data_IF_447942594150
#
_entry.id   IF_447942594150
#
_cell.length_a   1.000
_cell.length_b   1.000
_cell.length_c   1.000
_cell.angle_alpha   90.00
_cell.angle_beta   90.00
_cell.angle_gamma   90.00
#
_symmetry.space_group_name_H-M   'P 1'
#
loop_
_entity.id
_entity.type
_entity.pdbx_description
1 polymer ?
#
# COMPACT_ATOMS: atom_id res chain seq x y z
N UNK A 1 7.46 26.39 -1.29
CA UNK A 1 9.07 26.76 -1.16
C UNK A 1 9.68 25.66 -2.52
N UNK A 2 10.58 26.15 -3.20
CA UNK A 2 11.58 25.49 -4.26
C UNK A 2 12.89 24.94 -3.93
N UNK A 3 12.59 23.63 -3.73
CA UNK A 3 13.94 22.75 -3.49
C UNK A 3 14.71 22.14 -4.64
N UNK A 4 15.97 22.96 -4.94
CA UNK A 4 16.69 21.95 -5.75
C UNK A 4 17.98 20.89 -5.14
N UNK A 5 17.61 20.09 -5.84
CA UNK A 5 19.09 19.32 -5.82
C UNK A 5 20.01 19.22 -6.71
N UNK A 6 21.71 19.82 -6.27
CA UNK A 6 22.59 19.60 -7.11
C UNK A 6 22.96 18.27 -7.08
N UNK A 7 23.35 17.34 -7.92
CA UNK A 7 24.19 16.19 -8.27
C UNK A 7 24.91 16.52 -9.46
N UNK A 8 26.51 16.08 -8.90
CA UNK A 8 27.41 16.06 -9.65
C UNK A 8 27.61 15.19 -10.93
N UNK A 9 27.74 15.63 -11.91
CA UNK A 9 27.85 14.97 -12.82
C UNK A 9 28.35 13.39 -13.11
N UNK A 10 29.50 13.74 -12.41
CA UNK A 10 30.39 12.19 -11.94
C UNK A 10 29.34 11.19 -11.72
N UNK A 11 28.25 10.94 -10.79
CA UNK A 11 27.85 10.40 -10.02
C UNK A 11 26.71 10.09 -11.05
N UNK A 12 25.82 10.45 -12.18
CA UNK A 12 25.02 10.51 -13.25
C UNK A 12 25.62 10.08 -14.64
N UNK A 13 26.98 10.35 -14.52
CA UNK A 13 27.79 9.88 -16.15
C UNK A 13 27.13 8.78 -17.02
N UNK A 14 26.87 7.75 -16.22
CA UNK A 14 26.61 6.31 -16.59
C UNK A 14 25.02 5.91 -16.92
N UNK A 15 24.29 7.63 -16.75
CA UNK A 15 22.73 7.45 -16.38
C UNK A 15 22.55 7.56 -17.65
N UNK A 16 21.21 6.97 -18.37
CA UNK A 16 20.06 7.05 -19.34
C UNK A 16 19.60 8.50 -19.05
N UNK A 17 19.45 8.92 -20.16
CA UNK A 17 17.99 10.45 -19.88
C UNK A 17 16.58 9.84 -19.26
N UNK A 18 16.35 8.62 -19.38
CA UNK A 18 15.21 7.77 -18.84
C UNK A 18 15.64 7.45 -17.67
N UNK A 19 16.60 7.09 -17.02
CA UNK A 19 17.17 6.61 -15.79
C UNK A 19 17.42 8.29 -15.08
N UNK A 20 18.05 8.95 -15.41
CA UNK A 20 17.89 10.45 -14.72
C UNK A 20 17.08 11.35 -14.46
N UNK A 21 15.70 10.88 -15.63
CA UNK A 21 14.34 11.35 -15.09
C UNK A 21 13.55 10.21 -14.27
N UNK A 22 13.62 9.33 -13.81
CA UNK A 22 13.25 8.64 -13.29
C UNK A 22 14.04 8.63 -11.77
N UNK A 23 15.58 9.23 -11.38
CA UNK A 23 15.79 9.47 -10.47
C UNK A 23 15.26 10.69 -9.75
N UNK A 24 14.90 11.67 -10.55
CA UNK A 24 14.29 13.02 -10.33
C UNK A 24 12.79 12.49 -9.87
N UNK A 25 12.29 11.46 -10.36
CA UNK A 25 10.68 11.45 -10.14
C UNK A 25 10.50 10.79 -8.82
N UNK A 26 11.47 9.74 -8.43
CA UNK A 26 12.02 9.01 -7.12
C UNK A 26 12.45 10.01 -5.93
N UNK A 27 13.49 11.12 -6.22
CA UNK A 27 13.45 11.95 -5.20
C UNK A 27 12.54 12.47 -5.06
N UNK A 28 11.58 13.09 -5.92
CA UNK A 28 10.99 14.04 -5.63
C UNK A 28 9.80 13.67 -5.09
N UNK A 29 9.14 12.17 -5.10
CA UNK A 29 8.00 11.31 -4.40
C UNK A 29 8.60 11.17 -3.41
N UNK A 30 9.85 10.69 -2.73
CA UNK A 30 10.54 10.60 -1.15
C UNK A 30 10.53 11.86 -0.36
N UNK A 31 10.75 12.71 -1.10
CA UNK A 31 10.47 14.19 -0.39
C UNK A 31 9.27 14.64 0.00
N UNK A 32 8.34 14.37 -1.39
CA UNK A 32 6.95 14.30 -0.62
C UNK A 32 6.41 13.21 0.45
N UNK A 33 6.96 12.12 0.60
CA UNK A 33 6.87 11.56 1.65
C UNK A 33 7.31 11.96 3.00
N UNK A 34 8.44 12.49 2.80
CA UNK A 34 8.88 12.95 4.09
C UNK A 34 8.31 13.92 4.72
N UNK A 35 7.56 14.44 3.84
CA UNK A 35 7.19 15.95 3.97
C UNK A 35 5.48 15.86 5.09
N UNK A 36 5.17 14.89 3.88
CA UNK A 36 4.07 13.99 4.87
C UNK A 36 4.11 13.45 6.04
N UNK A 37 4.85 12.53 6.23
CA UNK A 37 5.10 12.16 7.67
C UNK A 37 5.77 12.71 8.26
N UNK A 38 6.17 13.57 8.50
CA UNK A 38 7.08 15.00 9.56
C UNK A 38 5.90 15.58 10.16
N UNK A 39 4.90 16.07 9.22
CA UNK A 39 3.46 16.35 9.33
C UNK A 39 2.49 15.47 10.45
N UNK A 40 2.48 14.02 9.88
CA UNK A 40 1.96 13.55 10.73
C UNK A 40 2.20 13.15 11.79
N UNK A 41 3.89 13.32 12.17
CA UNK A 41 4.57 13.18 13.79
C UNK A 41 4.45 14.42 14.30
N UNK A 42 4.63 15.66 13.70
CA UNK A 42 3.81 16.63 14.62
C UNK A 42 2.66 16.13 14.97
N UNK A 43 1.35 16.16 14.15
CA UNK A 43 0.61 16.29 14.66
C UNK A 43 -0.31 15.38 15.61
N UNK A 44 0.25 13.98 15.85
CA UNK A 44 0.49 12.96 17.17
C UNK A 44 1.00 13.17 18.09
N UNK A 45 1.94 14.10 18.45
CA UNK A 45 2.63 14.57 19.52
C UNK A 45 2.46 15.77 19.77
N UNK A 46 1.31 17.02 18.93
CA UNK A 46 1.12 18.47 19.14
C UNK A 46 0.12 18.43 20.64
N UNK A 47 0.55 19.46 21.40
CA UNK A 47 -0.39 19.23 22.00
C UNK A 47 -1.57 20.02 22.31
N UNK A 48 -2.75 19.53 22.68
CA UNK A 48 -4.13 20.25 22.35
C UNK A 48 -3.93 21.68 22.71
N UNK A 49 -4.20 22.73 21.17
CA UNK A 49 -4.10 24.16 21.81
C UNK A 49 -2.63 24.53 21.26
N UNK A 50 -1.78 24.17 21.22
CA UNK A 50 -0.11 24.52 20.66
C UNK A 50 -0.62 24.92 18.93
N UNK A 51 0.07 25.53 18.70
CA UNK A 51 0.89 26.18 17.28
C UNK A 51 1.09 25.05 16.11
N UNK A 52 0.77 25.09 15.08
CA UNK A 52 1.40 23.75 14.41
C UNK A 52 2.61 23.94 14.17
N UNK A 53 3.84 23.22 14.46
CA UNK A 53 5.26 23.70 13.58
C UNK A 53 5.76 22.52 13.22
N UNK A 54 6.07 22.00 12.09
CA UNK A 54 7.03 21.02 11.58
C UNK A 54 8.65 20.84 12.13
N UNK A 55 9.25 20.40 12.77
CA UNK A 55 10.35 20.88 13.25
C UNK A 55 11.14 20.06 12.92
N UNK A 56 13.10 20.21 12.58
CA UNK A 56 13.56 19.46 11.95
C UNK A 56 13.78 18.51 12.86
N UNK A 57 13.20 18.48 13.89
CA UNK A 57 13.16 16.46 14.65
C UNK A 57 12.66 15.81 13.63
N UNK A 58 10.88 16.42 13.67
CA UNK A 58 9.61 15.74 12.69
C UNK A 58 10.17 14.88 11.21
N UNK A 59 11.15 16.24 10.58
CA UNK A 59 11.99 15.76 9.66
C UNK A 59 12.76 14.62 9.44
N UNK A 60 13.95 14.65 10.35
CA UNK A 60 14.63 13.90 10.81
C UNK A 60 14.54 12.31 11.12
N UNK A 61 13.15 12.20 12.07
CA UNK A 61 12.36 11.08 12.10
C UNK A 61 11.72 10.48 11.14
N UNK A 62 10.98 11.53 9.73
CA UNK A 62 10.53 10.96 8.80
C UNK A 62 10.90 10.43 8.23
N UNK A 63 12.68 10.83 7.98
CA UNK A 63 13.64 10.18 6.82
C UNK A 63 14.17 9.68 7.32
N UNK A 64 14.48 8.98 8.67
CA UNK A 64 15.07 8.01 9.20
C UNK A 64 13.76 6.53 9.48
N UNK A 65 12.55 6.94 9.17
CA UNK A 65 11.56 5.71 9.17
C UNK A 65 12.14 4.67 8.52
N UNK A 66 11.97 3.18 8.64
CA UNK A 66 12.39 2.19 7.83
C UNK A 66 11.32 2.22 6.71
N UNK A 67 9.87 2.51 7.07
CA UNK A 67 8.75 2.70 6.68
C UNK A 67 8.45 3.63 5.30
N UNK A 68 9.50 4.63 4.72
CA UNK A 68 9.50 4.95 3.67
C UNK A 68 10.31 4.17 2.84
N UNK A 69 10.63 2.98 2.33
CA UNK A 69 10.46 1.90 1.78
C UNK A 69 9.33 2.21 1.71
N UNK A 70 8.45 3.07 0.44
CA UNK A 70 7.70 2.59 -0.02
C UNK A 70 6.59 2.13 0.14
N UNK A 71 5.74 2.16 0.75
CA UNK A 71 4.67 1.84 1.18
C UNK A 71 3.40 1.88 -0.17
N UNK A 72 3.72 1.17 -1.01
CA UNK A 72 2.74 1.44 -2.67
C UNK A 72 1.56 1.44 -2.26
N UNK A 73 0.75 2.39 -2.70
CA UNK A 73 -0.89 2.91 -2.47
C UNK A 73 -0.79 1.92 -3.22
N UNK A 74 -1.64 0.85 -2.13
CA UNK A 74 -2.80 -0.26 -2.39
C UNK A 74 -4.02 0.49 -3.73
N UNK A 75 -3.16 -0.32 -4.45
CA UNK A 75 -4.38 0.28 -5.90
C UNK A 75 -5.93 -0.01 -6.06
N UNK A 76 -6.58 0.70 -6.32
CA UNK A 76 -8.32 1.08 -6.04
C UNK A 76 -8.60 -1.03 -6.11
N UNK A 77 -8.08 -1.23 -7.72
CA UNK A 77 -7.95 -2.94 -7.86
C UNK A 77 -8.05 -3.96 -6.89
N UNK A 78 -7.29 -3.32 -6.43
CA UNK A 78 -6.52 -4.36 -4.95
C UNK A 78 -7.63 -4.43 -3.70
N UNK A 79 -8.42 -3.41 -3.55
CA UNK A 79 -9.46 -2.86 -2.58
C UNK A 79 -10.81 -3.87 -2.98
N UNK A 80 -10.98 -3.77 -4.36
CA UNK A 80 -12.35 -4.83 -5.07
C UNK A 80 -11.78 -5.83 -4.57
N UNK A 81 -10.50 -6.56 -5.09
CA UNK A 81 -10.62 -7.70 -5.03
C UNK A 81 -10.48 -8.73 -3.46
N UNK A 82 -10.14 -7.38 -2.55
CA UNK A 82 -10.19 -7.85 -1.88
C UNK A 82 -11.60 -8.04 -0.60
N UNK A 83 -12.41 -6.80 -1.27
CA UNK A 83 -13.80 -7.26 -0.95
C UNK A 83 -14.81 -8.19 -1.35
N UNK A 84 -14.35 -8.46 -2.58
CA UNK A 84 -14.89 -9.79 -3.54
C UNK A 84 -14.51 -11.28 -2.86
N UNK A 85 -13.42 -10.91 -2.07
CA UNK A 85 -12.44 -12.49 -1.44
C UNK A 85 -13.42 -12.44 0.19
N UNK A 86 -13.69 -11.62 0.67
CA UNK A 86 -14.10 -10.95 1.50
C UNK A 86 -15.57 -11.57 1.73
N UNK A 87 -16.46 -11.34 1.15
CA UNK A 87 -18.00 -11.71 0.12
C UNK A 87 -17.95 -13.11 0.37
N UNK A 88 -16.96 -13.89 -0.95
CA UNK A 88 -17.52 -15.21 -1.30
C UNK A 88 -16.81 -15.43 -0.36
N UNK A 89 -15.85 -15.35 0.98
CA UNK A 89 -15.70 -16.01 2.31
C UNK A 89 -17.29 -16.58 2.97
N UNK A 90 -17.50 -15.53 3.32
CA UNK A 90 -18.90 -15.20 3.86
C UNK A 90 -20.33 -15.95 3.24
N UNK A 91 -19.84 -16.24 1.85
CA UNK A 91 -20.80 -16.59 1.64
C UNK A 91 -21.16 -18.44 1.42
N UNK A 92 -19.78 -18.47 0.71
CA UNK A 92 -18.98 -20.15 1.05
C UNK A 92 -19.26 -20.82 3.02
N UNK A 93 -19.20 -19.68 3.56
CA UNK A 93 -19.25 -19.83 4.96
C UNK A 93 -20.90 -20.41 5.29
N UNK A 94 -21.69 -19.43 4.68
CA UNK A 94 -23.37 -19.43 5.32
C UNK A 94 -23.63 -20.48 4.51
N UNK A 95 -22.59 -20.85 3.17
CA UNK A 95 -23.37 -22.09 2.47
C UNK A 95 -22.84 -23.67 2.75
N UNK A 96 -21.97 -23.45 4.46
CA UNK A 96 -21.35 -24.86 4.88
C UNK A 96 -22.60 -25.50 5.52
N UNK A 97 -23.52 -25.69 5.19
CA UNK A 97 -24.58 -26.81 6.17
C UNK A 97 -24.72 -28.52 5.39
N UNK A 98 -24.30 -29.09 5.91
CA UNK A 98 -24.04 -30.06 5.60
C UNK A 98 -25.40 -31.01 5.73
N UNK A 99 -26.71 -30.37 6.20
CA UNK A 99 -27.98 -30.95 5.56
C UNK A 99 -28.26 -31.01 4.61
N UNK A 100 -27.84 -30.33 4.11
CA UNK A 100 -28.41 -29.40 2.39
C UNK A 100 -27.30 -29.80 1.47
N UNK A 101 -25.96 -30.72 1.76
CA UNK A 101 -25.41 -31.27 0.97
C UNK A 101 -26.30 -32.13 -0.01
N UNK A 102 -27.23 -32.86 0.60
CA UNK A 102 -28.07 -33.94 -0.39
C UNK A 102 -28.76 -33.06 -1.86
N UNK A 103 -28.46 -31.77 -1.46
CA UNK A 103 -28.93 -30.67 -3.04
C UNK A 103 -28.25 -30.33 -3.85
N UNK A 104 -27.97 -31.10 -4.57
CA UNK A 104 -26.82 -30.57 -5.80
C UNK A 104 -26.29 -29.22 -6.03
N UNK A 105 -27.46 -28.23 -6.08
CA UNK A 105 -27.46 -27.10 -7.03
C UNK A 105 -26.75 -25.72 -5.21
N UNK A 106 -26.98 -26.70 -3.99
CA UNK A 106 -26.51 -26.04 -2.97
C UNK A 106 -25.03 -26.53 -3.02
N UNK A 107 -24.75 -27.77 -3.30
CA UNK A 107 -23.54 -27.90 -3.44
C UNK A 107 -22.21 -27.32 -4.63
N UNK A 108 -23.09 -26.96 -5.49
CA UNK A 108 -22.51 -26.53 -6.77
C UNK A 108 -22.30 -25.13 -6.60
N UNK A 109 -22.95 -24.17 -5.30
CA UNK A 109 -22.82 -22.89 -5.30
C UNK A 109 -21.63 -22.96 -4.46
N UNK A 110 -21.82 -23.80 -3.39
CA UNK A 110 -20.66 -23.84 -2.64
C UNK A 110 -19.15 -24.07 -2.74
N UNK A 111 -18.98 -24.80 -3.82
CA UNK A 111 -18.15 -25.28 -4.40
C UNK A 111 -17.59 -23.88 -5.31
N UNK A 112 -18.84 -23.42 -5.91
CA UNK A 112 -18.17 -22.28 -7.19
C UNK A 112 -18.12 -20.83 -6.02
N UNK A 113 -18.42 -20.83 -4.80
CA UNK A 113 -18.18 -19.69 -3.87
C UNK A 113 -16.77 -20.02 -3.41
N UNK A 114 -16.56 -21.27 -2.75
CA UNK A 114 -15.08 -21.65 -2.34
C UNK A 114 -14.16 -21.25 -3.10
N UNK A 115 -13.94 -21.93 -4.62
CA UNK A 115 -13.25 -21.71 -5.37
C UNK A 115 -12.77 -19.75 -5.66
N UNK A 116 -13.86 -19.13 -5.88
CA UNK A 116 -13.55 -17.68 -5.95
C UNK A 116 -13.10 -16.99 -4.41
N UNK A 117 -13.28 -17.68 -2.95
CA UNK A 117 -12.52 -16.87 -1.87
C UNK A 117 -11.25 -17.50 -2.04
N UNK A 118 -10.84 -18.85 -1.97
CA UNK A 118 -9.60 -19.13 -2.46
C UNK A 118 -8.75 -18.58 -2.89
N UNK A 119 -9.07 -18.51 -4.39
CA UNK A 119 -8.46 -18.04 -5.87
C UNK A 119 -8.40 -16.39 -5.33
N UNK A 120 -9.27 -15.88 -4.73
CA UNK A 120 -9.23 -14.54 -4.43
C UNK A 120 -8.22 -14.56 -3.44
N UNK A 121 -7.87 -15.25 -2.37
CA UNK A 121 -7.02 -14.86 -1.00
C UNK A 121 -5.84 -15.16 -1.64
N UNK A 122 -5.85 -16.05 -2.18
CA UNK A 122 -3.91 -16.66 -2.67
C UNK A 122 -3.44 -15.77 -4.23
N UNK A 123 -5.13 -15.01 -4.67
CA UNK A 123 -4.19 -13.67 -5.98
C UNK A 123 -3.64 -12.47 -5.24
N UNK A 124 -4.35 -12.18 -3.70
CA UNK A 124 -4.01 -11.30 -2.89
C UNK A 124 -2.82 -11.53 -1.93
N UNK A 125 -2.07 -12.32 -1.51
CA UNK A 125 -1.18 -12.86 -1.00
C UNK A 125 0.14 -12.90 -1.76
N UNK A 126 -0.25 -13.61 -2.98
CA UNK A 126 1.14 -13.21 -3.75
C UNK A 126 1.38 -12.28 -4.39
N UNK A 127 -0.05 -11.14 -4.96
CA UNK A 127 0.51 -9.93 -4.84
C UNK A 127 0.37 -8.73 -4.17
N UNK A 128 0.64 -8.86 -2.74
CA UNK A 128 0.58 -8.34 -1.36
C UNK A 128 2.02 -8.47 -1.14
N UNK A 129 2.64 -9.76 -1.34
CA UNK A 129 4.35 -9.88 -1.20
C UNK A 129 5.06 -9.33 -2.32
N UNK A 130 4.44 -9.29 -3.75
CA UNK A 130 4.91 -8.33 -5.04
C UNK A 130 5.19 -7.05 -4.32
N UNK A 131 4.38 -6.20 -3.59
CA UNK A 131 4.30 -4.84 -3.68
C UNK A 131 4.63 -4.50 -2.19
N UNK A 132 5.72 -5.15 -1.86
CA UNK A 132 6.44 -5.22 -0.20
C UNK A 132 7.42 -4.86 -0.63
#
# INVERSE_FOLDING_TARGET
MNIEFEIPDEKVQNFSNDAKTELKNQSCRIAEEIVDEASRIEASRRVPESNSEVTQSNVKEAATQPRMIVAKKKSWFTKIIQLVAFVSSLVAGSLLDTTKFTETNHVIWFIVMSFIAIGTTVYLTFNQDNNG
#
